data_IF_056715687429
#
_entry.id   IF_056715687429
#
_cell.length_a   1.000
_cell.length_b   1.000
_cell.length_c   1.000
_cell.angle_alpha   90.00
_cell.angle_beta   90.00
_cell.angle_gamma   90.00
#
_symmetry.space_group_name_H-M   'P 1'
#
loop_
_entity.id
_entity.type
_entity.pdbx_description
1 polymer ?
#
# COMPACT_ATOMS: atom_id res chain seq x y z
N UNK A 1 -12.96 -25.71 19.20
CA UNK A 1 -11.77 -24.69 18.12
C UNK A 1 -12.62 -23.64 18.14
N UNK A 2 -12.38 -22.24 18.98
CA UNK A 2 -12.99 -21.09 18.94
C UNK A 2 -12.50 -20.66 17.44
N UNK A 3 -13.75 -19.95 17.06
CA UNK A 3 -13.29 -19.13 16.18
C UNK A 3 -13.07 -17.82 16.27
N UNK A 4 -11.67 -17.24 16.77
CA UNK A 4 -11.32 -15.77 17.04
C UNK A 4 -11.63 -14.63 16.16
N UNK A 5 -12.15 -13.52 16.40
CA UNK A 5 -12.49 -12.89 15.61
C UNK A 5 -11.06 -12.20 14.59
N UNK A 6 -11.28 -11.67 13.58
CA UNK A 6 -10.17 -11.54 12.54
C UNK A 6 -9.38 -9.89 13.02
N UNK A 7 -10.41 -9.03 14.30
CA UNK A 7 -9.90 -8.11 14.91
C UNK A 7 -8.75 -8.31 16.04
N UNK A 8 -9.02 -9.94 16.32
CA UNK A 8 -8.29 -9.87 18.06
C UNK A 8 -7.01 -11.03 16.92
N UNK A 9 -6.72 -11.89 16.32
CA UNK A 9 -6.04 -12.31 14.97
C UNK A 9 -4.44 -10.66 14.71
N UNK A 10 -5.09 -9.88 14.50
CA UNK A 10 -4.51 -8.61 14.02
C UNK A 10 -4.14 -8.06 15.13
N UNK A 11 -5.09 -7.36 16.87
CA UNK A 11 -4.34 -6.99 17.72
C UNK A 11 -3.40 -7.84 18.47
N UNK A 12 -3.84 -9.46 18.08
CA UNK A 12 -2.60 -10.68 18.99
C UNK A 12 -1.47 -10.10 18.23
N UNK A 13 -1.37 -10.01 16.56
CA UNK A 13 -0.15 -10.15 15.88
C UNK A 13 0.88 -8.85 16.21
N UNK A 14 0.16 -7.03 16.65
CA UNK A 14 1.07 -6.19 16.70
C UNK A 14 1.18 -5.76 18.31
N UNK A 15 0.97 -5.99 19.68
CA UNK A 15 0.44 -5.78 20.87
C UNK A 15 1.17 -6.78 21.95
N UNK A 16 1.94 -7.72 21.23
CA UNK A 16 3.08 -8.84 22.44
C UNK A 16 4.71 -8.27 21.60
N UNK A 17 5.14 -7.53 22.33
CA UNK A 17 6.77 -7.54 22.96
C UNK A 17 7.82 -7.68 21.73
N UNK A 18 8.82 -6.71 21.49
CA UNK A 18 10.06 -6.75 20.29
C UNK A 18 9.90 -7.41 19.42
N UNK A 19 9.98 -6.74 18.08
CA UNK A 19 9.86 -7.23 16.44
C UNK A 19 11.89 -7.85 16.17
N UNK A 20 12.21 -7.77 17.34
CA UNK A 20 13.79 -8.91 17.13
C UNK A 20 13.10 -10.47 17.31
N UNK A 21 12.29 -10.86 18.18
CA UNK A 21 11.97 -12.17 17.89
C UNK A 21 10.61 -12.53 17.03
N UNK A 22 10.13 -11.77 15.90
CA UNK A 22 9.56 -12.35 15.21
C UNK A 22 10.49 -12.61 13.96
N UNK A 23 12.16 -12.25 13.85
CA UNK A 23 13.15 -12.79 12.97
C UNK A 23 13.79 -13.35 13.66
N UNK A 24 13.54 -14.16 14.93
CA UNK A 24 14.21 -15.35 15.32
C UNK A 24 13.39 -17.10 15.38
N UNK A 25 12.04 -16.54 15.57
CA UNK A 25 11.53 -18.28 15.20
C UNK A 25 10.46 -18.15 14.24
N UNK A 26 10.34 -17.69 13.31
CA UNK A 26 9.38 -18.06 11.96
C UNK A 26 11.05 -18.47 10.74
N UNK A 27 12.10 -18.68 11.32
CA UNK A 27 12.89 -19.28 9.83
C UNK A 27 12.20 -20.59 9.07
N UNK A 28 11.39 -20.77 9.11
CA UNK A 28 10.31 -21.55 7.56
C UNK A 28 9.98 -20.62 6.89
N UNK A 29 10.40 -19.51 6.06
CA UNK A 29 10.95 -20.20 4.53
C UNK A 29 9.79 -19.22 3.90
N UNK A 30 10.07 -18.38 3.09
CA UNK A 30 10.19 -18.32 1.64
C UNK A 30 9.95 -16.00 1.65
N UNK A 31 8.83 -16.03 2.49
CA UNK A 31 8.42 -14.58 2.74
C UNK A 31 9.40 -13.48 3.49
N UNK A 32 10.38 -13.44 3.57
CA UNK A 32 11.42 -12.53 4.86
C UNK A 32 12.45 -12.18 3.49
N UNK A 33 12.89 -13.50 3.33
CA UNK A 33 14.11 -13.32 2.47
C UNK A 33 14.14 -12.41 1.02
N UNK A 34 12.32 -12.93 0.84
CA UNK A 34 12.11 -11.96 -0.20
C UNK A 34 11.83 -10.30 -0.01
N UNK A 35 12.23 -9.69 1.16
CA UNK A 35 11.37 -8.96 2.01
C UNK A 35 13.08 -7.79 1.89
N UNK A 36 13.52 -8.46 2.49
CA UNK A 36 15.16 -8.06 3.03
C UNK A 36 16.17 -7.86 1.61
N UNK A 37 15.51 -8.68 0.66
CA UNK A 37 16.11 -8.96 -0.72
C UNK A 37 15.52 -7.72 -1.48
N UNK A 38 14.14 -7.59 -1.46
CA UNK A 38 13.52 -6.71 -1.63
C UNK A 38 14.31 -5.23 -1.23
N UNK A 39 14.26 -5.13 0.08
CA UNK A 39 14.60 -4.32 0.35
C UNK A 39 16.44 -3.83 0.06
N UNK A 40 16.94 -4.73 0.24
CA UNK A 40 18.26 -4.53 -0.80
C UNK A 40 18.10 -4.93 -2.13
N UNK A 41 17.66 -5.05 -2.47
CA UNK A 41 17.17 -4.08 -3.90
C UNK A 41 16.58 -3.47 -4.41
N UNK A 42 15.73 -2.41 -3.33
CA UNK A 42 15.28 -0.56 -3.51
C UNK A 42 16.61 0.01 -2.85
N UNK A 43 17.83 -0.84 -2.03
CA UNK A 43 18.66 -0.02 -1.85
C UNK A 43 19.87 0.12 -2.81
N UNK A 44 20.18 -1.12 -3.65
CA UNK A 44 20.68 -1.16 -4.71
C UNK A 44 20.50 -0.33 -5.65
N UNK A 45 18.61 -0.49 -6.39
CA UNK A 45 18.26 0.79 -7.13
C UNK A 45 18.23 2.24 -6.97
N UNK A 46 18.75 2.23 -5.23
CA UNK A 46 18.86 4.05 -5.39
C UNK A 46 20.18 4.74 -5.44
N UNK A 47 21.28 3.59 -4.98
CA UNK A 47 22.94 3.70 -5.30
C UNK A 47 22.98 4.00 -7.07
N UNK A 48 22.09 2.95 -8.08
CA UNK A 48 22.46 2.53 -9.24
C UNK A 48 21.10 2.88 -9.82
N UNK A 49 21.07 4.38 -10.42
CA UNK A 49 19.63 4.45 -11.27
C UNK A 49 19.08 4.12 -12.10
N UNK A 50 20.10 3.13 -12.37
CA UNK A 50 19.47 2.37 -14.50
C UNK A 50 19.12 1.19 -14.11
N UNK A 51 18.08 0.98 -14.75
CA UNK A 51 16.87 0.03 -15.27
C UNK A 51 15.88 -0.38 -13.86
N UNK A 52 15.18 -0.11 -13.80
CA UNK A 52 13.71 -0.81 -14.40
C UNK A 52 12.10 0.48 -14.76
N UNK A 53 12.59 0.51 -15.94
CA UNK A 53 10.92 0.68 -15.73
C UNK A 53 9.81 -0.51 -15.65
N UNK A 54 9.32 0.04 -14.99
CA UNK A 54 7.94 -1.36 -14.91
C UNK A 54 7.22 -0.66 -15.85
N UNK A 55 7.38 -1.37 -17.01
CA UNK A 55 6.86 -1.18 -18.56
C UNK A 55 5.37 -2.09 -17.52
N UNK A 56 4.16 -1.32 -17.33
CA UNK A 56 2.91 -1.64 -17.02
C UNK A 56 2.57 -2.30 -18.79
N UNK A 57 2.62 -3.64 -19.00
CA UNK A 57 2.81 -4.04 -20.45
C UNK A 57 1.58 -3.58 -21.19
N UNK A 58 1.57 -2.75 -22.51
CA UNK A 58 0.08 -2.30 -22.93
C UNK A 58 -0.35 -3.34 -23.63
N UNK A 59 -0.94 -4.60 -22.75
CA UNK A 59 -1.38 -5.51 -23.31
C UNK A 59 -2.41 -5.11 -22.07
N UNK A 60 -2.64 -4.67 -20.94
CA UNK A 60 -3.37 -4.40 -19.99
C UNK A 60 -4.57 -3.74 -20.23
N UNK A 61 -4.02 -2.75 -20.82
CA UNK A 61 -5.13 -1.51 -21.41
C UNK A 61 -5.60 -2.06 -22.73
N UNK A 62 -5.67 -3.26 -23.28
CA UNK A 62 -6.25 -3.98 -23.87
C UNK A 62 -7.75 -4.89 -23.83
N UNK A 63 -7.39 -5.12 -22.65
CA UNK A 63 -8.28 -5.88 -22.01
C UNK A 63 -9.77 -5.56 -21.31
N UNK A 64 -9.55 -3.72 -20.87
CA UNK A 64 -10.58 -3.94 -20.11
C UNK A 64 -11.95 -3.13 -20.91
N UNK A 65 -12.24 -4.24 -21.58
CA UNK A 65 -13.79 -4.15 -22.54
C UNK A 65 -14.47 -5.01 -22.46
N UNK A 66 -15.08 -5.47 -21.38
CA UNK A 66 -16.57 -5.69 -21.75
C UNK A 66 -17.12 -5.54 -20.28
N UNK A 67 -18.74 -4.97 -20.13
CA UNK A 67 -19.49 -4.66 -19.55
C UNK A 67 -19.60 -5.48 -18.24
N UNK A 68 -19.02 -5.15 -17.16
CA UNK A 68 -19.10 -4.98 -15.51
C UNK A 68 -18.23 -4.30 -14.73
N UNK A 69 -17.03 -3.51 -15.21
CA UNK A 69 -15.69 -3.58 -14.75
C UNK A 69 -15.38 -2.08 -14.68
N UNK A 70 -15.59 -0.76 -15.20
CA UNK A 70 -15.00 0.15 -15.52
C UNK A 70 -14.57 1.03 -14.22
N UNK A 71 -15.91 1.27 -13.22
CA UNK A 71 -15.46 1.73 -12.14
C UNK A 71 -14.57 0.62 -11.03
N UNK A 72 -14.68 -0.56 -11.40
CA UNK A 72 -13.63 -1.14 -10.16
C UNK A 72 -12.00 -1.19 -10.82
N UNK A 73 -11.63 -1.52 -12.34
CA UNK A 73 -10.71 -0.95 -12.98
C UNK A 73 -10.46 0.57 -12.62
N UNK A 74 -11.20 1.49 -12.53
CA UNK A 74 -10.32 2.94 -12.09
C UNK A 74 -10.07 2.53 -10.72
N UNK A 75 -10.73 2.13 -10.09
CA UNK A 75 -10.35 1.65 -8.05
C UNK A 75 -8.76 1.15 -8.25
N UNK A 76 -8.77 0.45 -9.03
CA UNK A 76 -7.51 -0.58 -9.16
C UNK A 76 -6.43 0.28 -9.62
N UNK A 77 -6.65 1.09 -11.08
CA UNK A 77 -5.78 1.88 -11.44
C UNK A 77 -5.27 3.35 -10.18
N UNK A 78 -6.12 3.63 -9.81
CA UNK A 78 -6.06 4.84 -8.74
C UNK A 78 -5.14 4.06 -7.78
N UNK A 79 -5.07 2.76 -7.42
CA UNK A 79 -4.12 2.08 -6.57
C UNK A 79 -2.75 1.88 -6.59
N UNK A 80 -2.24 1.77 -8.35
CA UNK A 80 -1.07 1.55 -8.68
C UNK A 80 -0.82 3.27 -8.60
N UNK A 81 -1.60 4.40 -9.07
CA UNK A 81 -1.00 5.33 -9.48
C UNK A 81 -0.85 5.89 -7.65
N UNK A 82 -1.50 5.86 -7.00
CA UNK A 82 -1.06 6.32 -5.30
C UNK A 82 -0.08 5.41 -4.93
N UNK A 83 0.69 3.92 -5.13
CA UNK A 83 1.43 3.46 -4.56
C UNK A 83 2.64 3.93 -6.05
N UNK A 84 2.44 4.76 -6.72
CA UNK A 84 3.80 5.22 -7.59
C UNK A 84 3.79 6.33 -7.03
N UNK A 85 3.50 7.20 -6.81
CA UNK A 85 3.56 8.63 -5.72
C UNK A 85 3.75 7.76 -4.52
N UNK A 86 4.10 7.20 -3.96
CA UNK A 86 4.02 6.91 -2.46
C UNK A 86 6.23 6.55 -2.62
N UNK A 87 6.31 5.73 -4.10
CA UNK A 87 7.42 5.42 -4.23
C UNK A 87 8.00 6.70 -4.49
N UNK A 88 8.05 7.43 -5.40
CA UNK A 88 8.56 8.56 -5.63
C UNK A 88 8.64 9.58 -4.34
N UNK A 89 7.49 9.42 -3.35
CA UNK A 89 7.92 10.26 -1.69
C UNK A 89 8.91 9.68 -0.93
N UNK A 90 9.27 8.07 -1.39
CA UNK A 90 10.35 7.80 -0.63
C UNK A 90 11.74 7.59 -1.39
N UNK A 91 11.81 7.76 -3.15
CA UNK A 91 13.33 8.15 -3.18
C UNK A 91 13.86 9.80 -3.23
N UNK A 92 12.50 10.39 -2.75
CA UNK A 92 12.94 11.73 -2.81
C UNK A 92 13.28 12.37 -1.10
N UNK A 93 12.99 11.29 -0.39
CA UNK A 93 13.33 11.14 1.19
C UNK A 93 14.28 10.29 1.49
N UNK A 94 14.85 9.54 0.33
CA UNK A 94 16.40 8.78 0.52
C UNK A 94 17.04 9.86 0.28
N UNK A 95 17.30 11.10 -0.74
CA UNK A 95 18.02 11.94 -0.78
C UNK A 95 17.75 12.52 -0.06
N UNK A 96 16.82 13.32 0.45
CA UNK A 96 16.87 14.51 1.98
C UNK A 96 17.71 13.39 3.00
N UNK A 97 17.51 11.99 3.43
CA UNK A 97 18.23 11.38 4.38
C UNK A 97 19.92 11.43 3.89
N UNK A 98 20.00 11.25 2.59
CA UNK A 98 21.60 11.92 2.34
C UNK A 98 22.41 12.76 2.52
N UNK A 99 21.55 14.01 2.29
CA UNK A 99 21.76 15.25 2.37
C UNK A 99 21.97 15.58 3.75
N UNK A 100 20.95 15.10 4.65
CA UNK A 100 21.16 15.18 6.23
C UNK A 100 22.31 14.67 6.81
N UNK A 101 22.46 13.33 6.37
CA UNK A 101 23.95 12.93 6.20
C UNK A 101 25.48 13.83 6.24
N UNK A 102 25.34 14.67 4.86
CA UNK A 102 26.15 15.35 4.70
C UNK A 102 26.11 16.79 5.21
N UNK A 103 25.28 17.29 5.93
CA UNK A 103 25.07 17.93 7.05
C UNK A 103 25.62 17.88 8.56
N UNK A 104 25.34 16.74 8.81
CA UNK A 104 25.92 16.26 9.95
C UNK A 104 27.77 15.90 10.10
N UNK A 105 28.25 15.83 8.51
CA UNK A 105 29.47 15.50 8.50
C UNK A 105 29.83 17.03 8.58
N UNK A 106 29.34 17.77 8.05
CA UNK A 106 29.46 19.22 7.96
C UNK A 106 29.95 19.75 9.37
N UNK A 107 28.53 19.39 10.67
CA UNK A 107 28.84 19.82 12.02
C UNK A 107 29.63 19.29 12.62
N UNK A 108 30.24 18.15 11.99
CA UNK A 108 30.96 17.14 13.14
C UNK A 108 32.90 18.13 12.84
N UNK A 109 32.50 18.78 11.41
CA UNK A 109 33.87 19.66 11.46
C UNK A 109 33.52 21.03 12.08
N UNK A 110 32.71 21.34 12.12
CA UNK A 110 32.22 22.87 12.63
C UNK A 110 32.54 22.28 14.27
N UNK A 111 32.42 21.57 14.77
CA UNK A 111 32.56 20.93 16.37
C UNK A 111 33.65 21.24 17.05
N UNK A 112 34.54 20.51 15.57
CA UNK A 112 35.90 20.16 15.83
C UNK A 112 36.64 21.51 15.71
N UNK A 113 36.48 22.06 15.23
CA UNK A 113 36.99 24.32 14.85
C UNK A 113 36.60 24.51 16.63
N UNK A 114 35.79 24.10 16.62
CA UNK A 114 35.19 24.95 18.18
C UNK A 114 35.98 24.36 19.22
N UNK A 115 36.23 23.39 19.04
CA UNK A 115 37.41 22.51 20.23
C UNK A 115 38.63 23.05 20.47
N UNK A 116 38.93 23.25 19.14
CA UNK A 116 40.25 24.05 18.40
C UNK A 116 40.74 25.09 18.83
N UNK A 117 39.32 25.75 18.86
CA UNK A 117 39.31 27.53 19.61
C UNK A 117 39.53 27.75 20.87
N UNK A 118 38.90 26.66 21.44
CA UNK A 118 38.66 26.62 22.80
C UNK A 118 40.08 26.14 23.19
N UNK A 119 40.91 24.96 22.63
CA UNK A 119 42.17 24.62 23.51
C UNK A 119 43.13 25.82 22.51
N UNK A 120 43.20 26.52 21.34
CA UNK A 120 44.07 27.33 21.38
C UNK A 120 43.97 28.90 22.38
N UNK A 121 42.89 29.19 22.40
CA UNK A 121 42.43 30.29 23.60
C UNK A 121 43.08 29.74 25.23
N UNK A 122 43.35 28.44 25.22
CA UNK A 122 43.85 28.45 26.74
C UNK A 122 45.14 28.45 26.77
N UNK A 123 45.77 28.41 25.04
CA UNK A 123 47.27 28.26 24.96
C UNK A 123 47.63 29.73 24.64
N UNK A 124 47.05 30.37 25.00
CA UNK A 124 47.16 32.21 24.13
C UNK A 124 47.75 32.50 22.72
N UNK A 125 47.19 31.19 21.96
CA UNK A 125 47.67 31.13 20.56
C UNK A 125 46.62 31.89 20.01
N UNK A 126 47.36 32.77 18.67
CA UNK A 126 46.64 33.64 17.81
C UNK A 126 45.64 32.61 16.58
N UNK A 127 44.84 32.27 16.46
CA UNK A 127 43.96 31.24 15.17
C UNK A 127 42.91 32.43 14.95
N UNK A 128 43.29 32.14 13.34
CA UNK A 128 42.20 32.84 12.13
C UNK A 128 41.13 32.14 12.24
N UNK A 129 39.78 32.00 13.08
CA UNK A 129 38.57 31.81 13.18
C UNK A 129 37.97 31.47 11.64
N UNK A 130 37.63 30.09 11.55
CA UNK A 130 37.00 29.96 10.05
C UNK A 130 34.99 30.82 10.20
N UNK A 131 35.17 31.06 9.29
CA UNK A 131 33.34 31.80 9.47
C UNK A 131 32.24 30.85 10.15
N UNK A 132 31.86 31.53 11.06
CA UNK A 132 31.27 30.26 12.34
C UNK A 132 29.94 29.85 11.83
N UNK A 133 29.31 30.77 10.78
CA UNK A 133 28.36 30.76 9.88
C UNK A 133 28.21 29.20 8.79
N UNK A 134 29.33 28.81 8.02
CA UNK A 134 29.42 27.60 7.56
C UNK A 134 28.71 26.50 7.98
N UNK A 135 28.68 25.95 9.03
CA UNK A 135 27.84 24.80 9.82
C UNK A 135 26.74 24.94 9.90
N UNK A 136 25.81 25.86 9.08
CA UNK A 136 24.37 26.32 9.17
C UNK A 136 23.74 26.02 7.94
N UNK A 137 23.16 25.11 7.95
CA UNK A 137 22.94 24.06 6.65
C UNK A 137 21.25 24.06 6.69
N UNK A 138 20.59 24.30 5.84
CA UNK A 138 19.10 23.87 4.98
C UNK A 138 18.87 22.79 5.81
N UNK A 139 18.12 22.70 6.29
CA UNK A 139 16.96 21.28 7.07
C UNK A 139 16.58 21.11 5.17
N UNK A 140 16.72 19.51 5.09
CA UNK A 140 16.30 18.99 3.76
C UNK A 140 15.47 18.71 4.02
N UNK A 141 14.00 18.76 5.01
CA UNK A 141 12.89 18.31 5.04
C UNK A 141 12.13 19.45 5.54
N UNK A 142 12.69 20.54 5.61
CA UNK A 142 11.89 21.88 5.48
C UNK A 142 10.84 22.09 4.86
N UNK A 143 10.65 21.53 3.26
CA UNK A 143 10.52 21.99 2.57
C UNK A 143 9.08 21.76 2.54
N UNK A 144 7.75 22.63 2.52
CA UNK A 144 6.84 23.00 1.98
C UNK A 144 6.32 21.47 1.26
N UNK A 145 6.53 21.59 0.19
CA UNK A 145 6.27 20.35 -0.92
C UNK A 145 6.51 19.16 -0.10
N UNK A 146 7.56 18.65 0.69
CA UNK A 146 7.47 17.30 1.76
C UNK A 146 6.42 17.12 2.36
N UNK A 147 5.94 18.62 3.28
CA UNK A 147 5.12 18.00 4.20
C UNK A 147 3.53 17.84 3.79
N UNK A 148 3.60 18.86 2.68
CA UNK A 148 2.51 18.93 1.83
C UNK A 148 1.70 17.15 1.04
N UNK A 149 3.25 16.88 0.06
CA UNK A 149 3.34 15.16 0.24
C UNK A 149 2.69 14.26 1.00
N UNK A 150 3.01 14.41 2.10
CA UNK A 150 2.31 13.51 3.41
C UNK A 150 0.83 13.44 3.21
N UNK A 151 0.34 14.81 3.53
CA UNK A 151 -1.40 14.59 3.98
C UNK A 151 -1.80 14.02 2.24
N UNK A 152 -1.28 14.76 1.44
CA UNK A 152 -1.75 14.51 -0.06
C UNK A 152 -1.28 12.63 -0.49
N UNK A 153 -0.60 12.32 -0.14
CA UNK A 153 -0.86 10.69 -0.52
C UNK A 153 -1.40 9.91 0.97
N UNK A 154 -1.41 10.69 2.43
CA UNK A 154 -2.19 9.95 3.22
C UNK A 154 -3.96 9.85 2.83
N UNK A 155 -4.82 12.00 1.90
CA UNK A 155 -5.57 11.52 1.69
C UNK A 155 -6.28 11.15 0.57
N UNK A 156 -5.26 10.17 -0.30
CA UNK A 156 -5.11 9.59 -1.56
C UNK A 156 -5.69 8.32 -1.04
N UNK A 157 -4.83 7.81 -0.25
CA UNK A 157 -4.49 6.16 0.38
C UNK A 157 -6.00 5.86 1.17
N UNK A 158 -6.49 6.90 2.12
CA UNK A 158 -7.59 7.11 2.83
C UNK A 158 -9.03 7.07 1.56
N UNK A 159 -8.70 7.78 0.59
CA UNK A 159 -9.71 8.16 -0.20
C UNK A 159 -9.90 6.64 -1.31
N UNK A 160 -8.88 5.64 -1.82
CA UNK A 160 -8.97 4.69 -1.94
C UNK A 160 -9.24 3.86 -1.35
N UNK A 161 -8.87 3.78 -0.15
CA UNK A 161 -9.17 2.65 0.98
C UNK A 161 -10.73 2.88 1.08
N UNK A 162 -11.59 3.67 0.72
CA UNK A 162 -12.74 4.04 1.14
C UNK A 162 -13.36 3.71 -0.11
N UNK A 163 -12.94 3.81 -1.55
CA UNK A 163 -13.43 3.67 -2.97
C UNK A 163 -13.46 2.02 -3.02
N UNK A 164 -12.55 0.79 -2.05
CA UNK A 164 -12.24 0.04 -2.42
C UNK A 164 -13.32 -1.12 -1.50
N UNK A 165 -13.63 -0.38 -0.18
CA UNK A 165 -14.49 -0.83 0.63
C UNK A 165 -16.03 -0.78 -0.15
N UNK A 166 -16.37 0.53 -0.70
CA UNK A 166 -17.29 0.43 -1.28
C UNK A 166 -17.68 -0.30 -2.81
N UNK A 167 -16.56 -0.69 -3.17
CA UNK A 167 -16.41 -1.69 -4.69
C UNK A 167 -16.70 -2.96 -3.85
N UNK A 168 -16.41 -3.32 -3.08
CA UNK A 168 -16.01 -4.52 -2.17
C UNK A 168 -17.94 -4.74 -2.16
N UNK A 169 -18.69 -3.99 -1.10
CA UNK A 169 -19.94 -3.99 -0.73
C UNK A 169 -20.75 -4.04 -1.99
N UNK A 170 -20.43 -3.24 -3.24
CA UNK A 170 -21.25 -3.51 -4.51
C UNK A 170 -21.02 -4.59 -5.38
N UNK A 171 -19.49 -5.37 -4.99
CA UNK A 171 -19.83 -6.47 -5.81
C UNK A 171 -20.55 -7.80 -4.62
N UNK A 172 -20.36 -7.24 -3.64
CA UNK A 172 -20.91 -8.45 -2.45
C UNK A 172 -22.19 -8.44 -2.68
N UNK A 173 -23.08 -7.36 -3.22
CA UNK A 173 -24.57 -6.86 -3.48
C UNK A 173 -24.87 -8.08 -4.56
N UNK A 174 -24.07 -8.02 -5.60
CA UNK A 174 -24.31 -8.69 -6.97
C UNK A 174 -24.20 -9.92 -6.64
N UNK A 175 -23.42 -10.40 -6.34
CA UNK A 175 -23.43 -11.54 -5.79
C UNK A 175 -24.49 -12.56 -4.96
N UNK A 176 -25.39 -11.64 -4.24
CA UNK A 176 -26.17 -11.75 -3.38
C UNK A 176 -27.33 -12.23 -4.25
N UNK A 177 -28.00 -11.03 -5.00
CA UNK A 177 -28.63 -10.80 -6.25
C UNK A 177 -28.16 -12.61 -7.19
N UNK A 178 -27.22 -12.95 -7.41
CA UNK A 178 -27.16 -13.62 -8.31
C UNK A 178 -27.09 -14.95 -7.94
N UNK A 179 -26.96 -15.17 -6.38
CA UNK A 179 -27.48 -16.54 -5.89
C UNK A 179 -29.06 -16.57 -5.54
N UNK A 180 -29.79 -15.46 -5.60
CA UNK A 180 -31.32 -15.21 -5.41
C UNK A 180 -31.71 -15.42 -6.43
N UNK A 181 -31.29 -15.16 -8.00
CA UNK A 181 -32.13 -15.14 -8.63
C UNK A 181 -31.73 -17.12 -9.28
N UNK A 182 -30.37 -17.11 -9.29
CA UNK A 182 -30.29 -18.74 -9.09
C UNK A 182 -30.98 -19.63 -8.77
N UNK A 183 -31.42 -19.54 -7.09
CA UNK A 183 -32.07 -19.99 -6.10
C UNK A 183 -33.77 -20.15 -7.17
N UNK A 184 -33.90 -19.00 -7.16
CA UNK A 184 -35.71 -18.91 -8.08
C UNK A 184 -35.47 -19.63 -9.04
N UNK A 185 -34.64 -19.45 -9.90
CA UNK A 185 -34.57 -20.21 -11.34
C UNK A 185 -34.31 -21.65 -10.91
N UNK A 186 -34.33 -22.36 -10.34
CA UNK A 186 -33.92 -23.61 -9.64
C UNK A 186 -35.54 -24.34 -9.85
N UNK A 187 -36.44 -23.35 -8.81
CA UNK A 187 -37.42 -23.77 -8.28
C UNK A 187 -38.37 -23.80 -9.33
N UNK A 188 -38.33 -22.55 -9.93
CA UNK A 188 -39.06 -22.37 -11.11
C UNK A 188 -39.35 -22.82 -12.17
N UNK A 189 -38.09 -23.85 -12.65
CA UNK A 189 -37.74 -24.96 -13.51
C UNK A 189 -38.42 -26.22 -13.32
N UNK A 190 -37.93 -26.42 -11.51
CA UNK A 190 -38.53 -27.51 -10.66
C UNK A 190 -40.21 -27.72 -10.97
N UNK A 191 -40.57 -26.43 -10.83
CA UNK A 191 -42.00 -25.98 -10.63
C UNK A 191 -43.21 -26.61 -12.18
N UNK A 192 -42.06 -26.04 -13.43
CA UNK A 192 -42.66 -25.94 -14.64
C UNK A 192 -42.77 -27.57 -14.94
N UNK A 193 -41.37 -28.43 -14.47
CA UNK A 193 -41.47 -29.31 -15.01
C UNK A 193 -42.51 -30.65 -14.75
N UNK A 194 -42.84 -30.48 -13.19
CA UNK A 194 -43.52 -31.07 -12.65
C UNK A 194 -45.00 -30.91 -13.34
N UNK A 195 -45.02 -29.64 -13.47
CA UNK A 195 -46.54 -29.28 -14.23
C UNK A 195 -46.68 -29.66 -15.47
N UNK A 196 -45.85 -29.70 -16.68
CA UNK A 196 -45.39 -30.65 -17.61
C UNK A 196 -45.70 -31.78 -17.82
N UNK A 197 -45.13 -32.87 -16.54
CA UNK A 197 -45.33 -33.92 -16.57
C UNK A 197 -46.84 -34.68 -16.26
N UNK A 198 -47.26 -33.43 -15.10
CA UNK A 198 -48.66 -34.03 -14.82
C UNK A 198 -49.68 -33.60 -15.98
N UNK A 199 -49.45 -32.37 -16.92
CA UNK A 199 -50.58 -32.37 -17.68
C UNK A 199 -50.29 -33.95 -18.75
N UNK A 200 -49.05 -34.23 -19.05
CA UNK A 200 -48.67 -35.41 -19.85
C UNK A 200 -49.38 -36.50 -19.77
N UNK A 201 -49.16 -36.96 -18.27
CA UNK A 201 -49.96 -38.14 -17.44
C UNK A 201 -51.84 -37.97 -17.86
N UNK A 202 -51.69 -36.67 -17.55
CA UNK A 202 -53.90 -36.44 -18.25
C UNK A 202 -53.82 -36.47 -18.95
N UNK A 203 -53.08 -36.28 -20.29
CA UNK A 203 -53.61 -36.54 -21.83
C UNK A 203 -53.74 -37.46 -21.83
N UNK A 204 -52.22 -38.51 -21.57
CA UNK A 204 -51.96 -40.18 -21.90
C UNK A 204 -53.56 -40.41 -21.40
N UNK A 205 -54.13 -40.28 -20.16
CA UNK A 205 -54.91 -40.91 -19.38
C UNK A 205 -56.34 -40.85 -20.41
N UNK A 206 -56.48 -39.67 -20.58
CA UNK A 206 -57.86 -39.29 -21.56
C UNK A 206 -57.47 -39.99 -22.89
N UNK A 207 -56.68 -39.59 -23.37
CA UNK A 207 -56.62 -40.71 -24.64
C UNK A 207 -56.80 -42.20 -24.58
N UNK A 208 -56.05 -42.66 -23.49
CA UNK A 208 -56.42 -43.95 -23.45
C UNK A 208 -57.84 -44.37 -23.02
N UNK A 209 -58.59 -43.79 -22.35
CA UNK A 209 -59.73 -44.13 -22.07
C UNK A 209 -61.02 -43.78 -22.76
N UNK A 210 -60.44 -42.90 -24.17
CA UNK A 210 -61.14 -42.33 -25.29
C UNK A 210 -60.66 -43.50 -26.52
N UNK A 211 -59.69 -43.37 -26.40
CA UNK A 211 -59.31 -44.59 -27.68
C UNK A 211 -59.47 -46.03 -27.10
N UNK A 212 -60.38 -46.34 -26.30
CA UNK A 212 -61.22 -47.10 -25.61
C UNK A 212 -62.41 -47.33 -26.10
N UNK A 213 -62.97 -45.90 -26.61
CA UNK A 213 -64.34 -46.56 -26.99
C UNK A 213 -64.70 -45.65 -28.53
N UNK A 214 -63.44 -45.45 -29.49
CA UNK A 214 -63.66 -45.17 -30.62
C UNK A 214 -62.22 -45.81 -31.68
N UNK A 215 -63.02 -46.87 -32.21
CA UNK A 215 -62.22 -47.55 -33.17
C UNK A 215 -60.92 -47.35 -33.69
N UNK A 216 -60.32 -48.47 -34.14
CA UNK A 216 -58.62 -47.88 -34.20
C UNK A 216 -58.57 -46.86 -35.77
N UNK A 217 -59.23 -46.34 -36.30
CA UNK A 217 -58.91 -45.81 -37.56
C UNK A 217 -58.69 -43.87 -37.26
N UNK A 218 -58.27 -43.37 -36.37
CA UNK A 218 -58.07 -41.64 -36.38
C UNK A 218 -56.70 -41.73 -35.36
N UNK A 219 -55.71 -42.94 -35.39
CA UNK A 219 -54.49 -42.40 -34.60
C UNK A 219 -53.41 -41.89 -35.48
N UNK A 220 -53.49 -40.86 -36.20
CA UNK A 220 -52.65 -40.06 -37.01
C UNK A 220 -52.19 -38.56 -36.66
N UNK A 221 -52.97 -37.95 -36.16
CA UNK A 221 -52.16 -36.84 -35.86
C UNK A 221 -51.68 -36.48 -34.20
N UNK A 222 -50.43 -36.44 -35.30
CA UNK A 222 -48.95 -36.38 -34.35
C UNK A 222 -49.34 -34.75 -33.56
N UNK A 223 -49.06 -34.55 -32.11
CA UNK A 223 -48.54 -32.83 -31.70
C UNK A 223 -47.07 -32.23 -31.97
N UNK A 224 -46.70 -32.33 -33.62
CA UNK A 224 -45.23 -31.56 -33.44
C UNK A 224 -45.54 -30.17 -33.39
N UNK A 225 -46.32 -29.59 -33.17
CA UNK A 225 -45.98 -28.47 -32.50
C UNK A 225 -45.79 -28.36 -31.21
N UNK A 226 -45.99 -28.63 -29.92
CA UNK A 226 -45.81 -28.51 -28.92
C UNK A 226 -44.48 -28.61 -28.72
N UNK A 227 -43.98 -29.72 -29.47
CA UNK A 227 -42.36 -30.49 -29.28
C UNK A 227 -41.13 -28.88 -29.10
N UNK A 228 -41.80 -28.13 -30.59
CA UNK A 228 -40.74 -27.04 -31.03
C UNK A 228 -40.67 -25.82 -29.64
N UNK A 229 -41.76 -25.67 -29.06
CA UNK A 229 -41.75 -23.99 -28.29
C UNK A 229 -41.28 -24.52 -26.70
N UNK A 230 -41.40 -25.75 -26.21
CA UNK A 230 -40.55 -26.34 -25.14
C UNK A 230 -39.34 -26.41 -25.63
N UNK A 231 -38.72 -27.15 -26.39
CA UNK A 231 -36.74 -27.08 -27.05
C UNK A 231 -36.26 -25.75 -26.83
N UNK A 232 -37.51 -24.49 -27.45
CA UNK A 232 -36.58 -23.36 -27.57
C UNK A 232 -36.25 -22.33 -26.26
N UNK A 233 -37.57 -22.60 -25.15
CA UNK A 233 -37.58 -22.04 -23.96
C UNK A 233 -36.17 -22.90 -23.09
N UNK A 234 -36.14 -24.18 -23.38
CA UNK A 234 -34.89 -25.14 -22.37
C UNK A 234 -33.84 -24.69 -23.54
N UNK A 235 -33.47 -24.52 -24.43
CA UNK A 235 -32.74 -24.06 -25.27
C UNK A 235 -31.81 -22.72 -24.70
N UNK A 236 -32.62 -21.78 -24.43
CA UNK A 236 -32.93 -20.69 -23.95
C UNK A 236 -32.01 -20.36 -22.58
N UNK A 237 -32.54 -20.59 -22.06
CA UNK A 237 -32.16 -21.52 -20.33
C UNK A 237 -31.33 -22.13 -20.13
N UNK A 238 -30.41 -23.05 -21.12
CA UNK A 238 -29.06 -23.71 -21.70
C UNK A 238 -28.17 -22.16 -21.68
N UNK A 239 -28.36 -22.07 -22.99
CA UNK A 239 -27.65 -20.47 -23.50
C UNK A 239 -27.32 -19.55 -22.11
N UNK A 240 -28.15 -19.34 -21.35
CA UNK A 240 -27.83 -18.52 -20.03
C UNK A 240 -26.91 -18.53 -19.29
N UNK A 241 -26.95 -20.06 -19.07
CA UNK A 241 -26.32 -20.65 -18.12
C UNK A 241 -24.49 -20.14 -17.94
N UNK A 242 -23.64 -20.40 -19.28
CA UNK A 242 -22.20 -20.22 -19.48
C UNK A 242 -22.15 -18.90 -18.81
N UNK A 243 -23.23 -18.10 -19.68
CA UNK A 243 -22.82 -16.51 -19.72
C UNK A 243 -23.44 -16.20 -17.80
N UNK A 244 -24.05 -16.84 -17.13
CA UNK A 244 -24.52 -16.46 -15.73
C UNK A 244 -23.25 -17.10 -14.83
N UNK A 245 -22.72 -18.15 -14.93
CA UNK A 245 -21.49 -18.62 -14.20
C UNK A 245 -20.04 -17.81 -14.71
N UNK A 246 -20.07 -17.80 -15.79
CA UNK A 246 -18.87 -16.51 -15.91
C UNK A 246 -19.30 -15.64 -15.14
N UNK A 247 -20.26 -14.91 -15.21
CA UNK A 247 -20.45 -13.65 -14.58
C UNK A 247 -20.09 -13.19 -13.07
N UNK A 248 -20.37 -14.77 -12.22
CA UNK A 248 -20.76 -14.99 -10.94
C UNK A 248 -18.57 -14.88 -10.69
N UNK A 249 -18.03 -15.85 -11.54
CA UNK A 249 -16.78 -16.05 -11.65
C UNK A 249 -16.07 -14.32 -11.44
N UNK A 250 -16.31 -14.24 -12.35
CA UNK A 250 -15.87 -12.56 -12.65
C UNK A 250 -16.02 -11.75 -11.50
N UNK A 251 -16.97 -11.65 -11.04
CA UNK A 251 -16.91 -10.69 -9.56
C UNK A 251 -16.53 -11.40 -8.30
N UNK A 252 -16.11 -12.60 -8.13
CA UNK A 252 -15.59 -13.33 -7.33
C UNK A 252 -13.92 -13.28 -7.03
N UNK A 253 -13.49 -13.01 -8.56
CA UNK A 253 -12.26 -12.24 -8.75
C UNK A 253 -11.75 -11.03 -8.68
N UNK A 254 -13.22 -10.29 -8.71
CA UNK A 254 -12.79 -9.13 -8.55
C UNK A 254 -12.95 -8.38 -7.03
N UNK A 255 -13.23 -9.39 -6.28
CA UNK A 255 -13.51 -9.51 -4.46
C UNK A 255 -12.13 -9.41 -4.74
N UNK A 256 -11.39 -10.79 -4.93
CA UNK A 256 -10.37 -11.02 -4.16
C UNK A 256 -9.17 -10.01 -4.92
N UNK A 257 -9.31 -9.25 -6.03
CA UNK A 257 -8.33 -8.26 -6.59
C UNK A 257 -8.70 -7.34 -5.92
N UNK A 258 -9.73 -7.01 -5.24
CA UNK A 258 -10.36 -5.76 -4.29
C UNK A 258 -9.81 -6.02 -2.96
N UNK A 259 -10.01 -7.35 -2.54
CA UNK A 259 -9.60 -7.29 -0.91
C UNK A 259 -7.69 -7.21 -1.38
N UNK A 260 -7.08 -7.50 -1.79
CA UNK A 260 -5.69 -7.73 -2.05
C UNK A 260 -5.34 -6.09 -2.23
N UNK A 261 -6.07 -5.57 -2.86
CA UNK A 261 -5.62 -4.27 -2.97
C UNK A 261 -6.17 -3.43 -1.71
N UNK A 262 -7.01 -3.32 -1.20
CA UNK A 262 -7.75 -3.22 0.37
C UNK A 262 -6.05 -3.58 1.40
N UNK A 263 -5.66 -4.66 1.10
CA UNK A 263 -4.57 -4.83 2.52
C UNK A 263 -3.72 -4.39 2.25
N UNK A 264 -2.99 -4.18 0.19
CA UNK A 264 -1.59 -3.42 -0.12
C UNK A 264 -1.86 -1.74 1.00
N UNK A 265 -3.27 -0.77 0.54
CA UNK A 265 -3.42 0.28 0.80
C UNK A 265 -3.56 0.14 2.54
N UNK A 266 -4.11 -0.44 2.96
CA UNK A 266 -3.90 -0.29 4.71
C UNK A 266 -2.22 -0.19 4.89
N UNK A 267 -1.19 -1.60 4.56
CA UNK A 267 -0.45 -1.76 5.22
C UNK A 267 0.72 -0.35 4.63
N UNK A 268 0.42 0.41 3.13
CA UNK A 268 0.99 1.07 2.85
C UNK A 268 1.04 2.61 3.52
N UNK A 269 -0.84 2.76 4.13
CA UNK A 269 -0.75 3.87 4.95
C UNK A 269 -0.30 3.89 6.19
N UNK A 270 0.13 2.64 6.53
CA UNK A 270 0.33 2.93 8.26
C UNK A 270 1.91 3.20 8.05
N UNK A 271 2.76 2.30 7.07
CA UNK A 271 4.04 2.41 6.72
C UNK A 271 4.64 3.98 6.46
N UNK A 272 3.73 4.66 5.78
CA UNK A 272 3.77 6.25 5.33
C UNK A 272 3.70 7.33 6.12
N UNK A 273 2.62 6.56 7.50
CA UNK A 273 2.15 7.47 8.62
C UNK A 273 3.86 7.19 9.88
N UNK A 274 3.92 6.16 9.99
CA UNK A 274 5.25 5.89 10.76
C UNK A 274 6.76 6.96 10.08
N UNK A 275 6.99 6.95 8.73
CA UNK A 275 7.37 7.51 7.94
C UNK A 275 7.50 9.28 8.25
N UNK A 276 6.12 9.66 7.72
CA UNK A 276 5.77 10.51 7.99
C UNK A 276 6.12 11.59 9.59
N UNK A 277 6.34 10.31 10.46
CA UNK A 277 6.08 10.91 12.03
C UNK A 277 7.61 10.70 12.26
N UNK A 278 8.77 10.06 11.69
CA UNK A 278 9.99 9.69 11.57
C UNK A 278 10.74 11.02 11.47
N UNK A 279 10.04 11.64 9.98
CA UNK A 279 10.86 13.02 9.55
C UNK A 279 10.41 14.34 10.25
N UNK A 280 9.00 14.37 10.39
CA UNK A 280 8.96 15.40 11.37
C UNK A 280 9.66 15.31 12.57
N UNK A 281 9.71 14.58 13.16
CA UNK A 281 10.86 14.28 14.51
C UNK A 281 12.30 14.80 14.22
N UNK A 282 12.89 13.92 12.69
CA UNK A 282 14.16 14.23 12.15
C UNK A 282 13.98 15.62 11.70
N UNK A 283 13.23 16.76 10.94
CA UNK A 283 13.34 17.87 10.81
C UNK A 283 13.27 18.67 12.06
N UNK A 284 12.31 18.45 12.64
CA UNK A 284 12.44 19.22 14.06
C UNK A 284 14.04 19.37 14.76
N UNK A 285 14.25 18.48 15.36
CA UNK A 285 16.13 18.03 15.48
C UNK A 285 16.93 18.36 15.02
N UNK A 286 16.66 18.87 13.31
CA UNK A 286 17.99 19.21 12.81
C UNK A 286 17.70 21.01 12.72
N UNK A 287 16.39 21.39 12.95
CA UNK A 287 16.08 22.86 13.30
C UNK A 287 17.01 23.02 14.15
N UNK A 288 16.43 22.51 15.20
CA UNK A 288 17.04 22.58 16.61
C UNK A 288 18.73 23.00 17.11
N UNK A 289 19.17 22.05 16.50
CA UNK A 289 20.16 21.49 15.83
C UNK A 289 20.88 22.71 15.34
N UNK A 290 20.95 23.30 14.40
CA UNK A 290 21.48 24.41 13.48
C UNK A 290 20.91 25.80 13.93
N UNK A 291 19.47 25.51 15.40
CA UNK A 291 19.38 27.12 15.87
C UNK A 291 20.76 26.81 17.02
N UNK A 292 21.34 25.70 17.46
CA UNK A 292 22.52 25.66 18.67
C UNK A 292 23.46 26.07 17.86
N UNK A 293 23.75 25.75 16.82
CA UNK A 293 24.87 25.93 15.97
C UNK A 293 25.26 27.50 15.86
N UNK A 294 24.31 28.34 15.43
CA UNK A 294 24.38 29.49 15.19
C UNK A 294 24.81 30.48 16.33
N UNK A 295 23.64 29.67 17.45
CA UNK A 295 24.22 30.56 19.25
C UNK A 295 25.88 30.24 19.62
N UNK A 296 26.37 29.03 19.10
CA UNK A 296 27.58 29.00 18.99
C UNK A 296 28.61 29.85 18.58
N UNK A 297 27.94 29.61 17.26
CA UNK A 297 28.80 30.35 16.54
C UNK A 297 29.13 31.94 16.71
N UNK A 298 28.27 32.48 17.28
CA UNK A 298 27.60 33.77 17.61
C UNK A 298 28.73 34.23 18.93
N UNK A 299 28.43 32.99 19.87
CA UNK A 299 29.43 33.56 21.14
C UNK A 299 30.89 33.17 20.85
N UNK A 300 31.40 32.50 19.89
CA UNK A 300 32.81 32.21 19.52
C UNK A 300 33.18 33.67 18.66
N UNK A 301 32.10 34.24 18.27
CA UNK A 301 32.43 35.11 17.46
C UNK A 301 32.82 36.75 18.24
N UNK A 302 31.59 36.88 19.22
CA UNK A 302 31.83 37.86 20.55
C UNK A 302 33.13 37.51 21.39
N UNK A 303 33.81 36.47 21.81
CA UNK A 303 34.17 36.13 22.48
C UNK A 303 35.80 36.92 21.81
N UNK A 304 36.27 36.52 20.64
CA UNK A 304 37.13 36.87 19.66
C UNK A 304 37.09 38.15 19.58
N UNK A 305 36.17 39.31 19.45
CA UNK A 305 35.58 39.93 19.09
C UNK A 305 36.10 41.33 20.86
N UNK A 306 36.31 40.54 21.53
CA UNK A 306 35.53 41.44 22.68
C UNK A 306 36.90 41.56 23.56
N UNK A 307 38.33 41.00 23.52
CA UNK A 307 39.34 41.51 24.07
C UNK A 307 39.75 41.24 25.19
N UNK A 308 38.89 40.56 25.51
CA UNK A 308 39.31 40.27 27.56
C UNK A 308 39.33 38.54 27.48
N UNK A 309 40.60 38.59 27.82
CA UNK A 309 41.39 37.31 28.43
C UNK A 309 40.95 37.03 29.53
N UNK A 310 39.36 36.16 29.55
CA UNK A 310 39.12 36.10 31.18
C UNK A 310 38.33 33.99 30.69
N UNK A 311 39.15 33.21 30.94
CA UNK A 311 39.05 31.94 30.72
C UNK A 311 37.70 30.97 31.61
N UNK A 312 36.69 31.98 31.90
CA UNK A 312 35.72 31.56 32.23
C UNK A 312 34.44 31.52 30.86
N UNK A 313 34.97 32.18 30.09
CA UNK A 313 33.20 32.52 28.68
C UNK A 313 33.72 31.47 27.93
N UNK A 314 34.54 30.13 27.80
CA UNK A 314 34.79 29.17 26.70
C UNK A 314 34.08 28.18 27.58
N UNK A 315 33.85 27.90 28.78
CA UNK A 315 33.40 26.73 29.58
C UNK A 315 31.48 26.50 28.99
N UNK A 316 30.50 27.76 28.54
CA UNK A 316 29.84 27.60 28.42
C UNK A 316 29.48 27.12 27.38
N UNK A 317 30.23 27.35 26.08
CA UNK A 317 30.47 27.52 24.20
C UNK A 317 30.84 26.20 24.35
N UNK A 318 31.85 25.82 24.94
CA UNK A 318 32.35 23.98 25.10
C UNK A 318 31.01 22.74 25.81
N UNK A 319 30.36 23.53 26.69
CA UNK A 319 28.88 22.42 27.38
C UNK A 319 27.88 22.48 25.94
N UNK A 320 27.55 23.78 25.33
CA UNK A 320 27.00 23.89 24.22
C UNK A 320 26.96 22.90 23.27
N UNK A 321 28.41 23.03 22.84
CA UNK A 321 29.01 22.19 21.64
C UNK A 321 28.97 20.57 22.26
N UNK A 322 28.82 20.34 23.52
CA UNK A 322 28.55 18.83 23.87
C UNK A 322 27.52 18.83 23.92
N UNK A 323 26.37 19.76 23.73
CA UNK A 323 24.81 19.63 23.49
C UNK A 323 24.44 18.88 22.21
N UNK A 324 25.13 19.71 21.63
CA UNK A 324 24.96 19.91 20.01
C UNK A 324 25.58 18.41 19.25
N UNK A 325 26.61 17.69 19.76
CA UNK A 325 27.20 16.73 19.73
C UNK A 325 26.37 15.73 20.21
N UNK A 326 25.60 15.73 20.98
CA UNK A 326 25.03 14.53 21.98
C UNK A 326 23.64 14.68 21.04
N UNK A 327 23.30 15.50 20.60
CA UNK A 327 21.55 16.01 19.59
C UNK A 327 21.78 15.09 18.42
N UNK A 328 23.01 15.68 17.97
CA UNK A 328 23.40 15.52 15.83
C UNK A 328 23.59 13.77 15.86
N UNK A 329 24.04 13.11 17.50
CA UNK A 329 24.79 11.88 17.30
C UNK A 329 23.29 11.23 17.59
N UNK A 330 22.34 11.96 18.16
CA UNK A 330 20.90 11.26 18.49
C UNK A 330 20.02 11.02 17.37
N UNK A 331 20.03 12.27 16.36
CA UNK A 331 19.29 12.92 14.92
C UNK A 331 19.95 11.49 13.85
N UNK A 332 21.34 11.62 13.90
CA UNK A 332 22.21 10.61 13.22
C UNK A 332 21.25 9.06 13.13
N UNK A 333 21.34 8.61 14.25
CA UNK A 333 20.18 7.47 14.65
C UNK A 333 19.37 7.26 13.84
N UNK A 334 18.05 8.77 14.28
CA UNK A 334 17.26 8.93 13.90
C UNK A 334 17.05 8.73 12.11
N UNK A 335 17.88 9.46 11.57
CA UNK A 335 17.92 9.13 9.92
C UNK A 335 18.30 8.03 9.72
N UNK A 336 19.27 7.12 10.58
CA UNK A 336 19.60 5.43 10.07
C UNK A 336 17.82 5.02 10.62
N UNK A 337 17.06 5.21 11.29
CA UNK A 337 16.05 4.47 11.88
C UNK A 337 14.86 5.09 10.48
N UNK A 338 15.07 6.36 10.03
CA UNK A 338 13.95 6.42 9.33
C UNK A 338 14.61 5.96 7.59
N UNK A 339 15.79 5.59 6.93
CA UNK A 339 16.19 4.93 6.25
C UNK A 339 15.99 3.72 6.19
N UNK A 340 15.75 2.80 7.27
CA UNK A 340 15.39 1.74 7.28
C UNK A 340 14.01 1.74 7.03
N UNK A 341 12.62 2.34 7.59
CA UNK A 341 11.23 2.45 7.21
C UNK A 341 11.13 2.85 5.96
N UNK A 342 12.01 4.13 5.29
CA UNK A 342 11.63 4.17 3.79
C UNK A 342 11.75 2.74 2.96
N UNK A 343 13.05 2.80 3.63
CA UNK A 343 13.81 1.28 2.35
C UNK A 343 12.72 -0.12 2.33
N UNK A 344 11.86 -0.11 4.17
CA UNK A 344 11.02 -1.21 4.12
C UNK A 344 9.22 -0.74 3.45
N UNK A 345 9.24 0.63 3.09
CA UNK A 345 8.25 0.77 2.96
C UNK A 345 8.27 1.05 1.55
N UNK A 346 9.08 0.99 0.45
CA UNK A 346 9.38 0.64 -0.88
C UNK A 346 9.40 -0.83 -1.06
N UNK A 347 10.05 -1.68 -0.49
CA UNK A 347 10.09 -2.86 -0.55
C UNK A 347 8.50 -3.44 -0.37
N UNK A 348 7.53 -2.81 0.51
CA UNK A 348 6.33 -2.96 0.75
C UNK A 348 5.64 -2.86 -0.11
N UNK A 349 5.70 -1.28 -0.85
CA UNK A 349 5.12 -1.22 -2.05
C UNK A 349 5.18 -2.12 -3.36
N UNK A 350 6.16 -2.66 -3.46
CA UNK A 350 6.86 -3.26 -4.80
C UNK A 350 5.92 -4.85 -4.03
N UNK A 351 5.92 -5.25 -3.32
CA UNK A 351 5.35 -6.38 -3.22
C UNK A 351 3.72 -6.41 -3.04
N UNK A 352 3.08 -5.48 -2.63
CA UNK A 352 1.97 -4.91 -2.90
C UNK A 352 1.16 -5.28 -4.22
N UNK A 353 2.30 -4.53 -5.09
CA UNK A 353 1.99 -4.19 -6.57
C UNK A 353 2.09 -5.57 -6.99
N UNK A 354 2.98 -6.45 -7.07
CA UNK A 354 3.77 -7.65 -7.19
C UNK A 354 2.20 -8.50 -6.67
N UNK A 355 1.29 -8.53 -5.60
CA UNK A 355 0.28 -9.59 -5.24
C UNK A 355 -0.84 -8.82 -6.62
N UNK A 356 -1.20 -7.64 -6.25
CA UNK A 356 -2.05 -7.05 -7.12
C UNK A 356 -2.08 -7.76 -8.70
N UNK A 357 -1.21 -7.28 -9.33
CA UNK A 357 -0.54 -7.86 -10.54
C UNK A 357 -0.97 -9.13 -10.86
N UNK A 358 -0.47 -10.21 -9.47
CA UNK A 358 -0.96 -11.51 -9.78
C UNK A 358 -1.74 -11.90 -9.76
N UNK A 359 -2.93 -11.07 -8.68
CA UNK A 359 -4.48 -11.53 -8.63
C UNK A 359 -5.42 -10.84 -10.06
N UNK A 360 -4.78 -9.54 -10.79
CA UNK A 360 -5.22 -9.28 -11.92
C UNK A 360 -4.55 -10.68 -13.18
N UNK A 361 -3.27 -11.34 -12.83
CA UNK A 361 -2.94 -12.03 -13.88
C UNK A 361 -3.71 -13.48 -13.83
N UNK A 362 -3.50 -13.68 -12.90
CA UNK A 362 -4.59 -15.00 -12.68
C UNK A 362 -5.51 -15.53 -13.87
N UNK A 363 -5.70 -13.98 -14.68
CA UNK A 363 -6.81 -13.84 -15.84
C UNK A 363 -5.94 -14.35 -17.16
N UNK A 364 -4.99 -14.89 -17.15
CA UNK A 364 -4.61 -15.16 -18.66
C UNK A 364 -4.79 -16.56 -18.88
#
# INVERSE_FOLDING_TARGET
>A
MESLSIEEEYISTLHTRSNARFFSRNKQRSGVVEMEEAAAAARFEFDHPQQQDVVVPAELQRMMHRRTSSEIEMVIASYFHASDEASEICRQLLMNIKNAHSNYLSMDSFLASISDSVAAADAAATTTAASPLAAVRSNPFSDAATRSSFRRIHDRYSSILHAIKSSHGKVARKLKVMKAIRKVSRTCLVVACGAAAAVSVAVAAHLLFFGLLVGPAAMALCPMALKRKVTAAAAAAVDARPARRSMTRSLLRLQEQLDTAAKGTYVLGRDLDTVSHLVARLSDGIERENAMARRCAERVADDVGGGVVGGGRFFPVQEMANELRRSCSSSRKLAEELEEHVCLCLATIHRARVLVIREISKQA
#
